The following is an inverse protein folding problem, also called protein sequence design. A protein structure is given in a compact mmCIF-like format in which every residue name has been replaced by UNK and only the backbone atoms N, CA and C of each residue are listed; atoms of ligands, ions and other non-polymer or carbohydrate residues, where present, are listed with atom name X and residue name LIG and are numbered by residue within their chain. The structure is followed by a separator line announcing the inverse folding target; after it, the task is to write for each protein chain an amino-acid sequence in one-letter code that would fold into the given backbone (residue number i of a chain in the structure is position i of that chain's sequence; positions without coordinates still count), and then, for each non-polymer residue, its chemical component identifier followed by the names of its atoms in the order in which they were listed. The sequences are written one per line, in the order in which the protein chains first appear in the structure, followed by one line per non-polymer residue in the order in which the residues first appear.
data_IF_270931026446
#
_entry.id   IF_270931026446
#
_cell.length_a   1.000
_cell.length_b   1.000
_cell.length_c   1.000
_cell.angle_alpha   90.00
_cell.angle_beta   90.00
_cell.angle_gamma   90.00
#
_symmetry.space_group_name_H-M   'P 1'
#
loop_
_entity.id
_entity.type
_entity.pdbx_description
1 polymer ?
#
# COMPACT_ATOMS: atom_id res chain seq x y z
N UNK A 1 -22.91 -18.35 33.71
CA UNK A 1 -21.51 -18.34 34.40
C UNK A 1 -20.47 -18.55 33.51
N UNK A 2 -20.50 -17.26 32.74
CA UNK A 2 -18.90 -16.71 31.93
C UNK A 2 -17.97 -16.48 32.59
N UNK A 3 -16.86 -16.79 32.58
CA UNK A 3 -15.24 -16.45 33.02
C UNK A 3 -14.88 -16.17 31.40
N UNK A 4 -14.90 -14.88 31.80
CA UNK A 4 -13.58 -13.83 30.91
C UNK A 4 -12.57 -14.31 31.32
N UNK A 5 -11.27 -14.69 30.51
CA UNK A 5 -10.00 -14.39 30.65
C UNK A 5 -9.47 -13.74 29.77
N UNK A 6 -9.10 -12.28 30.23
CA UNK A 6 -8.58 -11.06 29.85
C UNK A 6 -7.21 -11.42 29.46
N UNK A 7 -6.64 -12.00 28.61
CA UNK A 7 -5.53 -12.48 28.21
C UNK A 7 -4.61 -10.15 27.73
N UNK A 8 -4.32 -9.93 29.14
CA UNK A 8 -3.02 -9.03 28.82
C UNK A 8 -2.05 -9.24 27.99
N UNK A 9 -2.30 -8.29 27.02
CA UNK A 9 -0.78 -8.23 26.06
C UNK A 9 -0.11 -7.33 26.14
N UNK A 10 1.28 -7.35 27.31
CA UNK A 10 1.67 -6.39 27.27
C UNK A 10 2.93 -6.42 26.15
N UNK A 11 2.55 -5.24 25.05
CA UNK A 11 3.66 -4.73 24.59
C UNK A 11 4.72 -3.80 24.37
N UNK A 12 5.78 -4.77 24.95
CA UNK A 12 7.36 -4.57 25.42
C UNK A 12 7.66 -3.56 24.30
N UNK A 13 7.69 -1.76 24.27
CA UNK A 13 8.73 -1.37 23.51
C UNK A 13 9.92 -1.41 24.10
N UNK A 14 11.03 -1.88 23.35
CA UNK A 14 12.06 -1.73 23.75
C UNK A 14 13.40 -0.53 23.31
N UNK A 15 13.13 0.38 23.72
CA UNK A 15 13.58 1.46 23.42
C UNK A 15 15.09 1.34 23.85
N UNK A 16 16.00 1.49 22.74
CA UNK A 16 17.29 1.23 23.38
C UNK A 16 18.33 0.56 24.11
N UNK A 17 19.10 0.04 22.88
CA UNK A 17 20.07 -0.67 23.28
C UNK A 17 20.24 -2.25 22.96
N UNK A 18 22.21 -2.16 22.50
CA UNK A 18 22.33 -2.91 21.60
C UNK A 18 21.98 -4.83 21.91
N UNK A 19 20.79 -5.53 21.33
CA UNK A 19 20.38 -6.67 21.55
C UNK A 19 20.77 -8.18 20.79
N UNK A 20 21.72 -8.85 20.92
CA UNK A 20 22.15 -9.70 20.14
C UNK A 20 21.30 -10.45 18.92
N UNK A 21 21.87 -10.46 17.67
CA UNK A 21 21.22 -11.42 17.02
C UNK A 21 20.16 -12.49 17.04
N UNK A 22 20.20 -12.57 17.87
CA UNK A 22 19.71 -14.27 18.53
C UNK A 22 17.77 -14.09 18.82
N UNK A 23 17.92 -12.51 19.40
CA UNK A 23 16.49 -12.02 19.52
C UNK A 23 15.63 -12.19 18.69
N UNK A 24 15.94 -11.61 17.63
CA UNK A 24 15.18 -11.23 16.21
C UNK A 24 14.43 -12.38 15.49
N UNK A 25 14.84 -13.50 15.08
CA UNK A 25 14.39 -14.40 14.43
C UNK A 25 13.22 -15.10 15.79
N UNK A 26 13.44 -15.22 16.52
CA UNK A 26 12.51 -15.80 17.72
C UNK A 26 11.04 -14.62 17.76
N UNK A 27 11.42 -13.51 17.79
CA UNK A 27 10.17 -12.29 17.84
C UNK A 27 9.42 -12.72 16.07
N UNK A 28 10.63 -12.52 15.23
CA UNK A 28 10.25 -12.59 13.82
C UNK A 28 8.75 -14.36 13.50
N UNK A 29 9.49 -15.36 14.04
CA UNK A 29 8.61 -16.51 14.21
C UNK A 29 7.40 -16.57 15.12
N UNK A 30 7.29 -15.84 15.68
CA UNK A 30 6.13 -16.07 16.64
C UNK A 30 5.18 -14.72 15.79
N UNK A 31 5.42 -13.48 15.56
CA UNK A 31 4.47 -12.22 14.76
C UNK A 31 4.21 -13.35 13.30
N UNK A 32 4.73 -14.49 12.84
CA UNK A 32 4.30 -15.05 11.63
C UNK A 32 3.01 -16.26 12.10
N UNK A 33 3.75 -16.66 13.01
CA UNK A 33 2.61 -17.93 13.50
C UNK A 33 1.32 -16.84 13.92
N UNK A 34 1.07 -15.65 15.03
CA UNK A 34 0.53 -15.16 15.38
C UNK A 34 -0.47 -14.40 13.71
N UNK A 35 -0.13 -14.41 12.68
CA UNK A 35 -0.49 -13.91 11.35
C UNK A 35 -1.46 -14.72 10.85
N UNK A 36 -0.97 -15.96 10.89
CA UNK A 36 -1.55 -17.23 10.54
C UNK A 36 -2.69 -17.95 11.48
N UNK A 37 -2.68 -17.41 12.91
CA UNK A 37 -3.60 -18.09 13.49
C UNK A 37 -4.75 -17.19 14.11
N UNK A 38 -4.70 -15.71 13.52
CA UNK A 38 -5.39 -14.63 13.58
C UNK A 38 -7.04 -14.43 12.26
N UNK A 39 -7.64 -13.98 12.65
CA UNK A 39 -9.07 -14.51 12.29
C UNK A 39 -9.41 -13.29 10.97
N UNK A 40 -9.56 -13.71 9.51
CA UNK A 40 -9.76 -12.74 8.67
C UNK A 40 -10.91 -12.26 8.54
N UNK A 41 -11.23 -11.21 8.08
CA UNK A 41 -12.29 -10.55 7.72
C UNK A 41 -13.26 -11.75 7.22
N UNK A 42 -14.49 -12.15 7.63
CA UNK A 42 -15.42 -12.63 7.19
C UNK A 42 -16.79 -12.20 6.36
N UNK A 43 -16.17 -11.62 5.02
CA UNK A 43 -16.85 -11.19 3.94
C UNK A 43 -18.61 -11.71 3.70
N UNK A 44 -18.84 -12.79 4.47
CA UNK A 44 -20.12 -13.68 4.39
C UNK A 44 -20.40 -14.51 3.36
N UNK A 45 -21.48 -15.30 3.37
CA UNK A 45 -21.43 -16.27 2.43
C UNK A 45 -22.20 -15.19 1.51
N UNK A 46 -21.92 -15.18 0.03
CA UNK A 46 -22.60 -14.75 -0.91
C UNK A 46 -23.55 -15.51 -1.77
N UNK A 47 -24.50 -14.88 -2.17
CA UNK A 47 -25.50 -15.92 -2.94
C UNK A 47 -24.99 -15.03 -3.81
N UNK A 48 -24.36 -15.97 -5.33
CA UNK A 48 -24.02 -15.86 -6.66
C UNK A 48 -25.23 -15.45 -7.46
N UNK A 49 -25.49 -14.43 -8.30
CA UNK A 49 -26.40 -14.26 -8.75
C UNK A 49 -25.87 -15.07 -10.19
N UNK A 50 -26.72 -15.78 -11.54
CA UNK A 50 -27.17 -16.53 -12.35
C UNK A 50 -25.55 -15.33 -13.40
N UNK A 51 -25.53 -14.36 -13.63
CA UNK A 51 -24.96 -13.50 -14.40
C UNK A 51 -24.37 -11.97 -13.92
N UNK A 52 -23.41 -11.06 -13.82
CA UNK A 52 -23.66 -9.51 -13.75
C UNK A 52 -23.38 -8.57 -14.90
N UNK A 53 -23.37 -7.60 -14.47
CA UNK A 53 -22.60 -6.22 -15.31
C UNK A 53 -21.46 -6.18 -15.62
N UNK A 54 -20.64 -6.22 -14.30
CA UNK A 54 -19.17 -6.55 -14.16
C UNK A 54 -18.62 -7.49 -13.02
N UNK A 55 -17.29 -8.24 -13.93
CA UNK A 55 -16.95 -9.10 -13.39
C UNK A 55 -15.62 -8.59 -13.58
N UNK A 56 -14.65 -8.39 -12.33
CA UNK A 56 -13.68 -7.52 -12.26
C UNK A 56 -12.83 -8.88 -11.31
N UNK A 57 -11.54 -9.17 -11.79
CA UNK A 57 -10.86 -10.67 -11.57
C UNK A 57 -9.59 -9.46 -10.84
N UNK A 58 -9.13 -9.89 -9.71
CA UNK A 58 -8.26 -9.48 -8.57
C UNK A 58 -8.91 -8.14 -8.00
N UNK A 59 -9.14 -8.65 -6.52
CA UNK A 59 -9.09 -7.56 -5.75
C UNK A 59 -7.96 -6.59 -5.09
N UNK A 60 -7.11 -6.42 -6.17
CA UNK A 60 -5.90 -5.75 -5.33
C UNK A 60 -6.30 -3.76 -5.43
N UNK A 61 -5.71 -2.72 -5.51
CA UNK A 61 -6.01 -1.68 -5.15
C UNK A 61 -6.71 -1.23 -6.15
N UNK A 62 -6.64 -1.33 -7.82
CA UNK A 62 -7.47 -0.87 -9.04
C UNK A 62 -8.87 -1.43 -8.80
N UNK A 63 -9.04 -2.69 -8.89
CA UNK A 63 -10.23 -3.77 -8.76
C UNK A 63 -11.18 -3.44 -7.23
N UNK A 64 -10.68 -2.92 -6.35
CA UNK A 64 -11.45 -2.71 -5.61
C UNK A 64 -11.69 -1.51 -5.35
N UNK A 65 -10.72 -0.26 -5.97
CA UNK A 65 -11.40 1.38 -6.27
C UNK A 65 -12.24 0.61 -8.13
N UNK A 66 -12.62 -0.08 -8.59
CA UNK A 66 -13.46 -0.40 -9.43
C UNK A 66 -14.78 -0.94 -8.70
N UNK A 67 -14.91 -2.01 -7.90
CA UNK A 67 -15.56 -2.40 -7.67
C UNK A 67 -16.37 -1.26 -6.63
N UNK A 68 -16.04 -0.67 -6.00
CA UNK A 68 -16.37 0.39 -5.15
C UNK A 68 -17.00 0.99 -5.98
N UNK A 69 -16.70 1.98 -6.90
CA UNK A 69 -17.03 2.99 -8.14
C UNK A 69 -18.25 2.21 -8.99
N UNK A 70 -18.47 1.25 -9.34
CA UNK A 70 -19.35 0.57 -10.17
C UNK A 70 -20.92 0.12 -9.38
N UNK A 71 -20.22 -0.28 -7.79
CA UNK A 71 -21.23 -0.55 -7.06
C UNK A 71 -22.06 0.85 -6.58
N UNK A 72 -21.62 1.83 -7.23
CA UNK A 72 -22.37 3.07 -6.32
C UNK A 72 -23.77 3.12 -7.06
N UNK A 73 -24.08 2.71 -8.36
CA UNK A 73 -25.42 2.54 -8.83
C UNK A 73 -25.69 1.64 -8.21
N UNK A 74 -26.67 1.28 -7.60
CA UNK A 74 -27.71 0.32 -6.97
C UNK A 74 -28.18 -0.66 -8.17
N UNK A 75 -28.57 -0.34 -9.26
CA UNK A 75 -28.96 -0.99 -10.28
C UNK A 75 -27.84 -1.84 -11.42
N UNK A 76 -26.77 -1.59 -11.06
CA UNK A 76 -25.63 -2.39 -11.60
C UNK A 76 -24.88 -3.25 -10.58
N UNK A 77 -25.03 -4.31 -11.01
CA UNK A 77 -24.44 -6.11 -10.47
C UNK A 77 -22.93 -5.90 -10.69
N UNK A 78 -22.01 -6.50 -9.54
CA UNK A 78 -20.40 -6.34 -9.34
C UNK A 78 -20.33 -7.52 -8.95
N UNK A 79 -19.28 -8.61 -9.03
CA UNK A 79 -18.73 -10.00 -8.94
C UNK A 79 -17.13 -9.29 -8.83
N UNK A 80 -16.73 -9.39 -7.38
CA UNK A 80 -15.51 -9.00 -7.48
C UNK A 80 -14.84 -10.55 -7.22
N UNK A 81 -13.63 -10.97 -8.03
CA UNK A 81 -13.32 -12.18 -7.90
C UNK A 81 -11.60 -11.92 -7.03
N UNK A 82 -10.98 -12.46 -6.53
CA UNK A 82 -9.67 -12.32 -5.76
C UNK A 82 -9.25 -14.28 -5.50
N UNK A 83 -8.10 -14.09 -5.51
CA UNK A 83 -7.57 -15.46 -4.93
C UNK A 83 -6.49 -14.96 -3.90
N UNK A 84 -6.85 -15.72 -2.95
CA UNK A 84 -6.30 -15.54 -1.31
C UNK A 84 -6.91 -15.42 -0.14
N UNK A 85 -6.77 -14.51 0.70
CA UNK A 85 -6.93 -14.48 1.83
C UNK A 85 -7.46 -12.90 2.10
N UNK A 86 -8.41 -12.91 3.22
CA UNK A 86 -8.98 -11.59 3.55
C UNK A 86 -8.13 -10.98 3.98
N UNK A 87 -8.37 -9.45 4.60
CA UNK A 87 -7.92 -8.70 5.38
C UNK A 87 -7.66 -9.35 6.48
N UNK A 88 -6.61 -9.19 7.34
CA UNK A 88 -6.87 -9.10 8.85
C UNK A 88 -6.26 -7.86 9.66
N UNK A 89 -7.22 -6.89 10.12
CA UNK A 89 -7.12 -5.61 10.28
C UNK A 89 -6.22 -5.63 10.86
N UNK A 90 -5.81 -6.20 11.85
CA UNK A 90 -4.59 -5.88 13.48
C UNK A 90 -3.32 -5.60 12.72
N UNK A 91 -3.12 -6.59 11.22
CA UNK A 91 -1.87 -6.98 10.88
C UNK A 91 -1.89 -6.10 9.29
N UNK A 92 -2.99 -6.17 8.95
CA UNK A 92 -2.86 -5.31 7.10
C UNK A 92 -3.24 -4.04 7.69
N UNK A 93 -3.75 -3.67 8.23
CA UNK A 93 -4.28 -1.96 8.94
C UNK A 93 -2.79 -1.19 9.25
N UNK A 94 -1.57 -2.18 9.71
CA UNK A 94 -0.59 -1.38 10.27
C UNK A 94 0.64 -1.30 9.56
N UNK A 95 0.88 0.31 9.34
CA UNK A 95 2.21 0.58 8.23
C UNK A 95 3.68 -0.51 8.75
N UNK A 96 3.86 -0.85 10.08
CA UNK A 96 4.97 -1.36 10.05
C UNK A 96 4.92 -2.77 10.11
N UNK A 97 3.64 -3.64 9.48
CA UNK A 97 3.72 -4.83 9.13
C UNK A 97 3.60 -5.39 8.09
N UNK A 98 3.18 -4.27 6.94
CA UNK A 98 3.50 -4.42 5.43
C UNK A 98 4.85 -5.44 4.97
N UNK A 99 5.97 -4.74 5.39
CA UNK A 99 7.01 -5.69 5.01
C UNK A 99 7.02 -6.98 5.62
N UNK A 100 6.25 -7.46 6.56
CA UNK A 100 6.55 -8.53 7.37
C UNK A 100 5.10 -9.73 6.45
N UNK A 101 4.00 -9.18 5.98
CA UNK A 101 3.20 -9.72 5.21
C UNK A 101 3.57 -9.96 3.82
N UNK A 102 4.64 -9.53 3.61
CA UNK A 102 5.60 -9.62 2.32
C UNK A 102 6.33 -11.18 2.10
N UNK A 103 6.12 -12.00 3.76
CA UNK A 103 7.18 -12.82 4.03
C UNK A 103 5.78 -14.09 4.21
N UNK A 104 4.79 -13.70 4.43
CA UNK A 104 3.45 -14.58 4.54
C UNK A 104 3.04 -15.28 3.17
N UNK A 105 1.98 -15.73 3.13
CA UNK A 105 1.02 -16.29 2.40
C UNK A 105 0.33 -14.84 1.75
N UNK A 106 0.30 -14.08 2.58
CA UNK A 106 0.23 -12.52 1.27
C UNK A 106 0.74 -12.04 0.44
N UNK A 107 1.95 -12.85 0.09
CA UNK A 107 2.51 -12.48 -1.34
C UNK A 107 2.74 -13.69 -2.11
N UNK A 108 2.51 -13.49 -2.89
CA UNK A 108 2.36 -14.71 -4.60
C UNK A 108 4.09 -15.13 -4.46
N UNK A 109 5.03 -14.40 -4.03
CA UNK A 109 6.56 -15.06 -3.69
C UNK A 109 7.08 -14.99 -5.11
N UNK A 110 6.43 -14.10 -6.28
CA UNK A 110 7.87 -14.39 -7.69
C UNK A 110 8.92 -14.36 -7.24
N UNK A 111 9.30 -15.13 -8.13
CA UNK A 111 11.04 -14.58 -8.52
C UNK A 111 10.83 -14.53 -10.03
N UNK A 112 12.02 -13.65 -10.36
CA UNK A 112 12.42 -13.34 -11.82
C UNK A 112 13.34 -14.67 -12.60
N UNK A 113 12.78 -14.64 -13.51
CA UNK A 113 13.67 -15.65 -14.24
C UNK A 113 15.49 -15.08 -14.00
N UNK A 114 16.36 -15.76 -14.03
CA UNK A 114 17.83 -15.74 -13.89
C UNK A 114 18.36 -14.69 -14.57
N UNK A 115 18.79 -13.64 -14.12
CA UNK A 115 19.07 -12.36 -14.55
C UNK A 115 20.71 -12.07 -15.12
N UNK A 116 21.19 -11.32 -16.35
CA UNK A 116 22.62 -11.04 -16.39
C UNK A 116 22.88 -10.16 -16.24
N UNK A 117 22.22 -9.00 -16.13
CA UNK A 117 23.26 -8.07 -15.45
C UNK A 117 22.37 -7.37 -13.95
N UNK A 118 21.34 -7.83 -13.76
CA UNK A 118 20.41 -7.65 -12.29
C UNK A 118 20.59 -8.97 -11.41
N UNK A 119 20.24 -8.30 -9.84
CA UNK A 119 20.28 -9.34 -9.24
C UNK A 119 21.60 -10.57 -8.81
N UNK A 120 22.96 -9.90 -9.02
CA UNK A 120 24.11 -10.76 -8.78
C UNK A 120 23.98 -11.29 -7.72
N UNK A 121 24.00 -10.23 -6.46
CA UNK A 121 24.14 -10.39 -5.52
C UNK A 121 23.10 -11.77 -4.91
N UNK A 122 22.11 -11.70 -5.24
CA UNK A 122 21.25 -12.78 -4.94
C UNK A 122 21.44 -14.12 -5.46
N UNK A 123 20.92 -15.11 -4.89
CA UNK A 123 20.98 -16.64 -5.28
C UNK A 123 20.51 -16.66 -6.47
N UNK A 124 21.00 -17.31 -7.23
CA UNK A 124 20.96 -17.82 -8.93
C UNK A 124 20.82 -16.91 -9.36
N UNK A 125 21.12 -15.87 -9.22
CA UNK A 125 21.04 -14.41 -10.09
C UNK A 125 19.21 -13.79 -10.09
N UNK A 126 18.69 -14.57 -9.17
CA UNK A 126 17.12 -14.06 -9.44
C UNK A 126 16.70 -13.06 -8.07
N UNK A 127 15.94 -12.02 -8.56
CA UNK A 127 15.22 -11.12 -7.70
C UNK A 127 14.15 -11.61 -7.21
N UNK A 128 14.12 -11.33 -5.90
CA UNK A 128 12.59 -11.73 -5.69
C UNK A 128 11.47 -10.41 -6.05
N UNK A 129 10.05 -10.88 -6.29
CA UNK A 129 9.69 -9.71 -6.89
C UNK A 129 8.07 -10.17 -6.31
N UNK A 130 8.21 -9.49 -4.81
CA UNK A 130 6.67 -9.35 -4.13
C UNK A 130 5.68 -8.90 -4.62
N UNK A 131 4.61 -9.62 -4.61
CA UNK A 131 3.06 -9.24 -5.36
C UNK A 131 1.83 -10.05 -4.14
N UNK A 132 1.03 -8.63 -4.02
CA UNK A 132 0.01 -8.80 -2.75
C UNK A 132 -0.68 -9.81 -3.24
N UNK A 133 -1.27 -10.76 -2.71
CA UNK A 133 -2.20 -11.85 -3.05
C UNK A 133 -3.31 -11.91 -1.30
N UNK A 134 -4.53 -11.99 -2.27
CA UNK A 134 -6.01 -11.34 -1.21
C UNK A 134 -6.58 -10.09 -1.07
N UNK A 135 -7.39 -9.97 -0.66
CA UNK A 135 -8.20 -8.60 -0.62
C UNK A 135 -7.41 -7.64 -0.32
N UNK A 136 -7.03 -6.53 -1.22
CA UNK A 136 -6.40 -5.21 -1.01
C UNK A 136 -5.10 -5.43 -1.92
N UNK A 137 -5.00 -6.68 -2.36
CA UNK A 137 -3.75 -7.34 -3.41
C UNK A 137 -2.16 -6.20 -2.54
N UNK A 138 -1.41 -5.81 -3.49
CA UNK A 138 -0.24 -5.41 -3.75
C UNK A 138 -0.03 -4.33 -2.29
N UNK A 139 -1.06 -3.61 -1.76
CA UNK A 139 -1.79 -2.21 -1.15
C UNK A 139 -1.36 -2.83 0.15
N UNK A 140 -1.03 -3.87 0.80
CA UNK A 140 -1.93 -4.90 1.95
C UNK A 140 0.20 -5.01 2.22
N UNK A 141 0.45 -5.00 1.12
CA UNK A 141 2.08 -5.42 1.68
C UNK A 141 3.25 -4.51 1.11
N UNK A 142 2.38 -3.19 0.94
CA UNK A 142 3.16 -2.00 0.21
C UNK A 142 3.81 -1.24 1.85
N UNK A 143 4.55 0.08 1.73
CA UNK A 143 5.10 0.54 2.55
C UNK A 143 4.79 2.17 2.96
N UNK A 144 3.37 2.06 2.35
CA UNK A 144 2.41 3.32 2.39
C UNK A 144 3.15 4.73 1.92
N UNK A 145 3.41 4.23 1.32
CA UNK A 145 4.28 5.99 0.40
C UNK A 145 3.32 6.14 -0.87
N UNK A 146 3.01 7.08 -0.25
CA UNK A 146 1.65 7.93 -1.39
C UNK A 146 2.73 9.33 -2.62
N UNK A 147 3.19 8.97 -3.29
CA UNK A 147 3.65 9.71 -4.48
C UNK A 147 3.30 9.13 -5.78
N UNK A 148 2.95 10.51 -6.27
CA UNK A 148 2.27 10.34 -8.22
C UNK A 148 3.62 10.35 -8.77
N UNK A 149 2.96 10.22 -10.35
CA UNK A 149 3.99 10.41 -11.19
C UNK A 149 4.59 11.85 -11.36
N UNK A 150 5.69 12.37 -12.48
CA UNK A 150 5.76 13.19 -13.06
C UNK A 150 4.48 13.90 -14.07
N UNK A 151 4.69 14.74 -14.25
CA UNK A 151 3.51 15.68 -15.45
C UNK A 151 4.10 15.31 -16.37
N UNK A 152 5.37 14.79 -16.72
CA UNK A 152 5.76 14.30 -17.84
C UNK A 152 5.47 13.51 -18.22
N UNK A 153 5.54 12.24 -17.17
CA UNK A 153 5.16 10.78 -18.12
C UNK A 153 3.47 10.65 -17.96
N UNK A 154 2.63 11.44 -17.58
CA UNK A 154 1.37 11.44 -18.11
C UNK A 154 1.09 11.87 -19.58
N UNK A 155 1.74 13.17 -19.87
CA UNK A 155 2.06 13.61 -20.49
C UNK A 155 2.38 13.48 -21.88
N UNK A 156 3.40 12.20 -21.66
CA UNK A 156 4.24 11.22 -22.26
C UNK A 156 3.46 10.43 -22.71
N UNK A 157 2.37 10.17 -21.80
CA UNK A 157 1.29 8.96 -22.72
C UNK A 157 0.18 9.22 -23.31
N UNK A 158 -0.32 10.38 -23.49
CA UNK A 158 -0.85 11.38 -24.02
C UNK A 158 -0.53 11.14 -25.35
N UNK A 159 1.11 11.57 -25.60
CA UNK A 159 1.63 12.16 -26.86
C UNK A 159 1.92 10.51 -27.19
N UNK A 160 2.15 9.70 -26.75
CA UNK A 160 1.98 8.13 -27.11
C UNK A 160 0.98 7.42 -27.94
N UNK A 161 -0.58 8.65 -27.90
CA UNK A 161 -1.90 8.35 -28.61
C UNK A 161 -2.44 7.76 -27.63
N UNK A 162 -2.22 7.83 -26.27
CA UNK A 162 -3.57 7.52 -25.14
C UNK A 162 -3.90 8.97 -24.63
N UNK A 163 -5.24 9.09 -25.43
CA UNK A 163 -5.83 10.54 -25.77
C UNK A 163 -6.74 9.99 -23.73
N UNK A 164 -6.61 11.67 -23.02
CA UNK A 164 -7.17 11.32 -21.72
C UNK A 164 -6.46 11.30 -20.86
N UNK A 165 -4.78 10.80 -20.92
CA UNK A 165 -4.39 10.38 -19.94
C UNK A 165 -3.05 11.61 -19.87
N UNK A 166 -3.24 12.85 -20.18
CA UNK A 166 -2.71 14.08 -19.91
C UNK A 166 -2.28 14.35 -18.05
N UNK A 167 -1.36 15.03 -17.81
CA UNK A 167 -1.45 15.70 -16.54
C UNK A 167 -3.07 16.29 -16.05
N UNK A 168 -3.63 17.12 -16.80
CA UNK A 168 -4.10 17.72 -16.68
C UNK A 168 -6.10 17.11 -16.59
N UNK A 169 -5.78 15.90 -17.62
CA UNK A 169 -7.33 14.95 -17.34
C UNK A 169 -6.80 13.88 -16.15
N UNK A 170 -5.47 13.51 -15.46
CA UNK A 170 -5.75 12.89 -14.29
C UNK A 170 -5.29 13.44 -13.17
N UNK A 171 -4.93 14.81 -13.09
CA UNK A 171 -5.10 15.38 -11.95
C UNK A 171 -6.45 15.44 -11.26
N UNK A 172 -7.60 15.58 -12.00
CA UNK A 172 -8.89 15.79 -11.26
C UNK A 172 -9.06 14.64 -10.26
N UNK A 173 -8.78 13.27 -11.25
CA UNK A 173 -8.93 11.93 -10.70
C UNK A 173 -8.27 11.84 -9.67
N UNK A 174 -6.86 12.00 -9.14
CA UNK A 174 -5.87 11.96 -8.17
C UNK A 174 -6.16 12.83 -7.42
N UNK A 175 -6.77 14.06 -7.43
CA UNK A 175 -7.81 15.27 -6.17
C UNK A 175 -9.27 14.40 -5.97
N UNK A 176 -9.71 13.57 -6.55
CA UNK A 176 -11.35 13.01 -6.22
C UNK A 176 -10.45 11.88 -5.01
N UNK A 177 -9.91 10.90 -5.57
CA UNK A 177 -9.30 9.89 -4.79
C UNK A 177 -9.30 10.17 -3.48
N UNK A 178 -8.42 11.31 -2.87
CA UNK A 178 -7.93 11.17 -2.02
C UNK A 178 -8.79 12.07 -1.17
N UNK A 179 -8.22 12.22 0.41
CA UNK A 179 -8.05 13.49 1.70
C UNK A 179 -7.28 13.67 1.82
N UNK A 180 -6.43 14.34 1.63
CA UNK A 180 -4.53 14.93 1.86
C UNK A 180 -4.70 15.81 3.33
N UNK A 181 -3.95 14.88 4.15
CA UNK A 181 -3.48 15.34 5.47
C UNK A 181 -1.95 15.68 5.86
N UNK A 182 -1.76 16.96 4.74
CA UNK A 182 -0.35 17.14 4.78
C UNK A 182 0.08 19.01 5.10
N UNK A 183 1.16 18.69 6.07
CA UNK A 183 1.70 20.45 6.69
C UNK A 183 1.59 21.19 5.88
N UNK A 184 2.83 21.39 5.17
CA UNK A 184 2.97 22.14 4.12
C UNK A 184 2.78 22.95 2.86
N UNK A 185 1.72 22.00 2.16
CA UNK A 185 1.39 21.91 0.98
C UNK A 185 -0.04 21.46 0.63
N UNK A 186 -0.88 21.39 1.99
CA UNK A 186 -2.01 21.25 1.74
C UNK A 186 -2.94 22.03 0.97
N UNK A 187 -2.66 23.56 0.75
CA UNK A 187 -3.35 24.21 0.13
C UNK A 187 -2.91 25.03 -1.20
N UNK A 188 -2.22 24.16 -1.95
CA UNK A 188 -1.29 24.60 -2.71
C UNK A 188 -1.84 24.57 -4.54
N UNK A 189 -3.20 23.50 -4.62
CA UNK A 189 -4.25 23.52 -5.09
C UNK A 189 -4.23 21.90 -5.69
N UNK A 190 -2.80 21.71 -5.52
CA UNK A 190 -2.71 19.80 -6.24
C UNK A 190 -3.50 18.91 -5.72
N UNK A 191 -4.09 18.80 -4.25
CA UNK A 191 -5.00 17.80 -3.61
C UNK A 191 -5.79 18.26 -3.02
N UNK A 192 -6.80 17.04 -3.14
CA UNK A 192 -8.15 17.18 -2.56
C UNK A 192 -8.36 16.61 -1.08
N UNK A 193 -9.75 16.77 -0.75
CA UNK A 193 -10.13 16.61 0.69
C UNK A 193 -10.87 15.76 0.78
N UNK A 194 -12.01 15.34 0.02
CA UNK A 194 -12.82 14.49 0.12
C UNK A 194 -12.95 12.97 -0.53
N UNK A 195 -11.86 12.51 -0.76
CA UNK A 195 -11.67 11.26 -1.16
C UNK A 195 -11.49 10.39 -0.12
N UNK A 196 -11.68 9.03 -0.47
CA UNK A 196 -11.88 7.89 -0.05
C UNK A 196 -10.36 7.54 1.34
N UNK A 197 -9.33 7.89 -0.02
CA UNK A 197 -7.79 7.69 0.60
C UNK A 197 -7.15 8.40 1.45
N UNK A 198 -7.05 8.12 2.48
CA UNK A 198 -6.82 9.04 3.66
C UNK A 198 -5.08 9.25 3.35
N UNK A 199 -4.46 10.29 2.65
CA UNK A 199 -2.96 10.34 2.45
C UNK A 199 -3.00 11.44 3.53
N UNK A 200 -1.73 10.81 4.26
CA UNK A 200 -0.91 12.21 5.85
C UNK A 200 0.17 12.28 5.88
N UNK A 201 0.80 12.90 6.36
CA UNK A 201 2.46 13.54 6.90
C UNK A 201 2.20 12.17 8.05
N UNK A 202 3.76 11.54 7.91
CA UNK A 202 4.32 10.76 9.02
C UNK A 202 3.87 11.74 10.49
N UNK A 203 2.88 11.25 11.64
CA UNK A 203 3.07 12.00 12.74
C UNK A 203 4.37 12.67 13.59
N UNK A 204 5.20 11.15 13.38
CA UNK A 204 7.07 11.64 14.32
C UNK A 204 7.74 11.69 12.70
N UNK A 205 8.50 13.01 12.68
CA UNK A 205 9.98 13.08 11.76
C UNK A 205 10.90 12.91 12.72
N UNK A 206 11.81 11.84 12.25
CA UNK A 206 13.70 11.85 13.03
C UNK A 206 14.37 13.46 12.46
N UNK A 207 14.83 13.56 13.83
CA UNK A 207 16.38 14.35 13.24
C UNK A 207 17.04 14.06 11.85
N UNK A 208 17.29 12.53 11.71
CA UNK A 208 17.82 12.69 10.54
C UNK A 208 17.05 12.37 9.69
N UNK A 209 15.96 12.24 9.33
CA UNK A 209 14.73 12.13 8.15
C UNK A 209 15.20 14.31 8.05
N UNK A 210 15.35 14.83 8.98
CA UNK A 210 14.94 16.39 8.99
C UNK A 210 16.57 17.03 8.34
N UNK A 211 17.64 16.51 8.84
CA UNK A 211 19.16 16.56 8.28
C UNK A 211 19.03 16.02 6.70
N UNK A 212 18.55 15.17 6.56
CA UNK A 212 18.07 14.67 5.33
C UNK A 212 17.89 15.79 3.95
N UNK A 213 16.90 16.37 4.22
CA UNK A 213 16.24 17.69 3.67
C UNK A 213 17.01 18.87 3.59
N UNK A 214 17.18 19.18 4.61
CA UNK A 214 18.09 20.19 5.03
C UNK A 214 19.23 20.13 3.79
N UNK A 215 20.09 18.82 3.96
CA UNK A 215 21.10 18.18 2.98
C UNK A 215 20.86 18.40 1.42
N UNK A 216 20.13 18.18 1.48
CA UNK A 216 19.30 18.22 -0.09
C UNK A 216 19.33 19.70 -0.33
N UNK A 217 18.61 20.90 0.52
CA UNK A 217 18.36 22.12 0.23
C UNK A 217 20.02 23.09 -0.17
N UNK A 218 20.66 22.65 0.97
CA UNK A 218 21.90 23.05 1.02
C UNK A 218 22.92 22.51 -0.34
N UNK A 219 22.73 21.02 -1.14
CA UNK A 219 23.26 20.91 -1.98
C UNK A 219 22.20 21.48 -3.27
N UNK A 220 21.56 22.39 -3.15
CA UNK A 220 20.44 22.86 -3.98
C UNK A 220 19.39 22.87 -5.04
N UNK A 221 18.81 21.74 -4.33
CA UNK A 221 17.53 21.19 -4.12
C UNK A 221 16.73 21.66 -3.53
N UNK A 222 15.53 22.28 -4.28
CA UNK A 222 14.19 22.53 -3.86
C UNK A 222 13.16 22.19 -2.88
N UNK A 223 12.86 22.65 -1.78
CA UNK A 223 12.57 22.09 -1.09
C UNK A 223 10.74 21.94 -1.54
N UNK A 224 9.92 21.34 -1.98
CA UNK A 224 8.74 21.60 -3.21
C UNK A 224 7.70 20.11 -2.84
N UNK A 225 6.29 20.09 -3.33
CA UNK A 225 5.59 19.21 -3.15
C UNK A 225 5.89 18.53 -4.38
N UNK A 226 6.18 17.04 -4.14
CA UNK A 226 6.55 16.08 -5.04
C UNK A 226 5.47 15.56 -5.89
N UNK A 227 3.92 15.87 -5.51
CA UNK A 227 2.81 15.23 -5.56
C UNK A 227 2.46 16.55 -6.64
N UNK A 228 2.71 17.55 -6.84
CA UNK A 228 2.08 19.05 -7.50
C UNK A 228 2.55 18.59 -9.08
N UNK A 229 3.23 17.68 -9.67
CA UNK A 229 3.51 17.32 -10.93
C UNK A 229 4.65 17.84 -11.36
N UNK A 230 5.53 18.73 -10.93
CA UNK A 230 6.70 19.06 -11.11
C UNK A 230 8.09 18.67 -10.12
N UNK A 231 8.17 17.23 -9.90
CA UNK A 231 9.48 16.98 -8.91
C UNK A 231 10.97 16.86 -8.98
N UNK A 232 10.97 18.14 -9.68
CA UNK A 232 12.25 18.14 -10.45
C UNK A 232 13.23 19.57 -10.56
#
# INVERSE_FOLDING_TARGET
MFRSRSAVISLALILGGIVQPTVSLISLGNITSLIYDAKEINYGRHTLLDSYDFIIVGAGPAGCVLANRLSEDPTVTVLLLDIGRGEIPLFTDSPLVGPLLASTDYNFGYETEKQQNGCLGLRGHRCSWAHGRGVGGSSIINNVIFTRGNRRDYDGWARAGNEGWSWNDVLPLFKRIETANIRDFGDNGFHGTDGRLSVEDAPFRTDIARAFVKSAEAAGYRYLDYNAGDNL
#
